data_IF_174458090486
#
_entry.id   IF_174458090486
#
_cell.length_a   1.000
_cell.length_b   1.000
_cell.length_c   1.000
_cell.angle_alpha   90.00
_cell.angle_beta   90.00
_cell.angle_gamma   90.00
#
_symmetry.space_group_name_H-M   'P 1'
#
loop_
_entity.id
_entity.type
_entity.pdbx_description
1 polymer ?
#
# COMPACT_ATOMS: atom_id res chain seq x y z
N UNK A 1 -1.54 17.91 -23.83
CA UNK A 1 -0.45 17.34 -23.14
C UNK A 1 -0.50 16.27 -22.57
N UNK A 2 0.44 15.16 -23.40
CA UNK A 2 -0.25 13.86 -22.69
C UNK A 2 0.67 13.12 -23.53
N UNK A 3 1.71 13.26 -22.52
CA UNK A 3 3.17 12.96 -22.99
C UNK A 3 4.27 12.87 -21.77
N UNK A 4 3.74 11.91 -21.08
CA UNK A 4 4.53 11.87 -19.56
C UNK A 4 4.55 10.71 -18.98
N UNK A 5 3.25 9.34 -19.50
CA UNK A 5 3.22 8.51 -19.07
C UNK A 5 3.56 6.87 -19.90
N UNK A 6 4.22 7.45 -20.75
CA UNK A 6 4.88 6.02 -21.79
C UNK A 6 5.88 5.49 -21.12
N UNK A 7 7.03 6.18 -20.92
CA UNK A 7 8.20 5.62 -20.70
C UNK A 7 8.62 4.90 -19.68
N UNK A 8 8.52 5.10 -18.31
CA UNK A 8 8.65 4.84 -17.22
C UNK A 8 7.76 3.20 -16.53
N UNK A 9 6.91 2.35 -17.34
CA UNK A 9 6.00 1.47 -17.70
C UNK A 9 6.66 0.09 -17.51
N UNK A 10 7.68 -0.03 -17.75
CA UNK A 10 8.52 -1.40 -17.25
C UNK A 10 9.06 -1.71 -15.80
N UNK A 11 9.13 -1.05 -14.96
CA UNK A 11 9.83 -0.74 -13.56
C UNK A 11 9.06 -1.33 -12.05
N UNK A 12 7.73 -1.15 -12.17
CA UNK A 12 7.05 -1.73 -11.33
C UNK A 12 5.51 -2.22 -11.58
N UNK A 13 6.36 -3.28 -12.67
CA UNK A 13 5.06 -4.58 -12.54
C UNK A 13 5.37 -5.51 -11.73
N UNK A 14 4.49 -6.31 -10.11
CA UNK A 14 4.81 -7.51 -9.80
C UNK A 14 5.04 -8.58 -10.90
N UNK A 15 6.00 -9.45 -10.01
CA UNK A 15 6.49 -10.80 -11.13
C UNK A 15 5.13 -11.56 -10.52
N UNK A 16 4.48 -11.60 -9.54
CA UNK A 16 3.77 -12.39 -8.88
C UNK A 16 3.35 -11.82 -7.35
N UNK A 17 2.27 -12.88 -6.85
CA UNK A 17 1.20 -12.54 -5.72
C UNK A 17 1.34 -13.77 -4.80
N UNK A 18 1.32 -13.88 -3.50
CA UNK A 18 0.98 -14.64 -2.65
C UNK A 18 0.02 -14.15 -1.92
N UNK A 19 -0.69 -14.91 -1.28
CA UNK A 19 -1.33 -14.31 0.24
C UNK A 19 -0.71 -14.78 1.32
N UNK A 20 -1.23 -13.52 2.20
CA UNK A 20 -0.20 -13.60 3.65
C UNK A 20 -0.77 -14.88 4.32
N UNK A 21 -0.46 -15.69 5.07
CA UNK A 21 -0.78 -16.54 5.99
C UNK A 21 -0.61 -16.26 7.47
N UNK A 22 0.50 -15.16 7.55
CA UNK A 22 0.06 -14.63 9.51
C UNK A 22 0.90 -13.31 9.41
N UNK A 23 -0.06 -12.62 10.84
CA UNK A 23 0.24 -11.20 10.49
C UNK A 23 1.77 -10.86 11.01
N UNK A 24 2.56 -9.94 10.00
CA UNK A 24 3.28 -9.19 10.37
C UNK A 24 3.47 -7.36 9.97
N UNK A 25 4.22 -6.87 9.99
CA UNK A 25 4.39 -5.92 9.72
C UNK A 25 4.05 -5.66 8.20
N UNK A 26 4.99 -6.53 7.44
CA UNK A 26 4.79 -5.96 6.49
C UNK A 26 3.00 -6.60 5.57
N UNK A 27 2.25 -7.55 6.00
CA UNK A 27 1.24 -7.53 6.20
C UNK A 27 -0.02 -6.20 6.24
N UNK A 28 0.72 -6.03 7.80
CA UNK A 28 -0.39 -4.68 7.91
C UNK A 28 -0.23 -3.76 6.75
N UNK A 29 0.83 -3.65 6.41
CA UNK A 29 1.40 -2.21 5.91
C UNK A 29 0.34 -2.43 4.26
N UNK A 30 0.27 -3.62 3.42
CA UNK A 30 -0.33 -4.20 2.50
C UNK A 30 -2.00 -4.04 3.17
N UNK A 31 -2.20 -4.35 4.35
CA UNK A 31 -3.93 -4.01 4.23
C UNK A 31 -4.25 -2.91 4.51
N UNK A 32 -3.22 -2.00 4.71
CA UNK A 32 -3.67 -0.55 5.01
C UNK A 32 -3.18 -0.33 3.48
N UNK A 33 -2.81 -0.39 2.59
CA UNK A 33 -2.62 0.21 0.86
C UNK A 33 -3.77 -0.18 0.56
N UNK A 34 -4.04 -1.85 0.69
CA UNK A 34 -4.92 -2.27 -0.02
C UNK A 34 -6.64 -1.76 0.16
N UNK A 35 -6.61 -1.33 1.49
CA UNK A 35 -7.38 -0.95 2.01
C UNK A 35 -7.51 0.67 1.46
N UNK A 36 -6.87 1.19 1.29
CA UNK A 36 -6.92 2.65 0.50
C UNK A 36 -7.23 2.99 -0.89
N UNK A 37 -7.03 1.17 -1.50
CA UNK A 37 -6.96 0.64 -3.23
C UNK A 37 -6.03 0.90 -3.99
N UNK A 38 -4.36 0.63 -3.21
CA UNK A 38 -3.59 0.33 -4.00
C UNK A 38 -2.85 -0.84 -3.93
N UNK A 39 -2.41 -1.62 -4.84
CA UNK A 39 -1.56 -3.05 -4.27
C UNK A 39 -0.65 -2.78 -2.60
N UNK A 40 0.26 -2.08 -2.91
CA UNK A 40 1.30 -1.35 -1.85
C UNK A 40 1.53 -0.20 -2.20
N UNK A 41 3.10 0.14 -1.52
CA UNK A 41 3.63 1.41 -1.64
C UNK A 41 4.29 2.08 -2.93
N UNK A 42 4.64 1.28 -3.61
CA UNK A 42 4.94 1.46 -5.21
C UNK A 42 3.76 1.68 -5.85
N UNK A 43 2.74 1.27 -5.38
CA UNK A 43 1.32 2.14 -6.47
C UNK A 43 0.77 3.38 -6.29
N UNK A 44 1.30 3.43 -4.51
CA UNK A 44 0.43 4.57 -4.08
C UNK A 44 1.51 5.48 -4.29
N UNK A 45 2.74 6.05 -4.38
CA UNK A 45 3.93 6.56 -4.65
C UNK A 45 3.44 6.74 -6.65
N UNK A 46 3.35 5.95 -7.05
CA UNK A 46 3.30 6.17 -8.51
C UNK A 46 1.99 7.05 -8.77
N UNK A 47 0.81 6.72 -8.28
CA UNK A 47 -0.38 7.02 -8.69
C UNK A 47 -0.30 8.47 -7.87
N UNK A 48 0.24 8.91 -6.95
CA UNK A 48 0.47 10.25 -6.01
C UNK A 48 1.40 10.86 -6.25
N UNK A 49 2.32 10.75 -7.69
CA UNK A 49 3.21 11.78 -8.17
C UNK A 49 4.65 11.77 -6.87
N UNK A 50 4.62 10.37 -6.42
CA UNK A 50 6.66 10.22 -5.54
C UNK A 50 5.44 11.18 -3.70
N UNK A 51 4.25 11.22 -3.45
CA UNK A 51 3.89 11.88 -2.30
C UNK A 51 4.58 10.81 -1.45
N UNK A 52 5.70 10.98 -0.20
CA UNK A 52 5.95 10.59 0.82
C UNK A 52 4.76 10.15 1.44
N UNK A 53 5.05 8.80 2.16
CA UNK A 53 3.82 8.09 2.99
C UNK A 53 4.31 8.48 4.36
N UNK A 54 3.13 9.21 5.05
CA UNK A 54 3.34 9.58 6.54
C UNK A 54 3.18 8.23 7.49
N UNK A 55 3.86 8.20 8.12
CA UNK A 55 4.08 6.81 9.09
C UNK A 55 3.85 7.26 10.88
N UNK A 56 3.81 6.42 11.32
CA UNK A 56 3.67 6.72 13.03
C UNK A 56 5.01 5.86 13.04
N UNK A 57 5.57 7.36 14.12
CA UNK A 57 7.09 7.52 14.78
C UNK A 57 7.33 6.05 15.51
N UNK A 58 6.47 5.84 16.92
CA UNK A 58 6.53 4.53 17.11
C UNK A 58 6.41 2.93 16.49
N UNK A 59 5.69 2.92 15.50
CA UNK A 59 5.32 1.69 15.29
C UNK A 59 6.02 1.36 13.91
N UNK A 60 5.90 2.32 13.06
CA UNK A 60 6.30 2.53 11.49
C UNK A 60 5.16 2.36 10.52
N UNK A 61 4.03 2.25 11.50
CA UNK A 61 2.79 2.18 10.58
C UNK A 61 2.28 3.07 9.77
N UNK A 62 1.54 2.67 8.61
CA UNK A 62 1.15 3.90 7.97
C UNK A 62 -0.02 4.77 8.47
N UNK A 63 0.16 6.27 8.67
CA UNK A 63 -0.48 6.92 9.33
C UNK A 63 -1.99 7.50 8.65
N UNK A 64 -1.43 8.00 7.08
CA UNK A 64 -2.52 8.37 6.46
C UNK A 64 -1.86 7.92 4.88
N UNK A 65 -3.21 7.57 3.86
CA UNK A 65 -3.51 7.58 2.70
C UNK A 65 -4.34 8.43 1.87
N UNK A 66 -4.14 9.16 1.24
CA UNK A 66 -5.27 9.39 0.00
C UNK A 66 -5.55 8.24 -0.80
N UNK A 67 -6.69 8.07 -1.39
CA UNK A 67 -7.61 7.31 -1.47
C UNK A 67 -7.75 7.47 -2.89
N UNK A 68 -7.74 6.83 -4.09
CA UNK A 68 -7.94 6.95 -5.46
C UNK A 68 -9.52 7.50 -6.31
N UNK A 69 -10.26 8.05 -5.08
CA UNK A 69 -11.77 8.85 -4.54
C UNK A 69 -11.09 10.28 -4.30
N UNK A 70 -9.76 10.83 -3.72
CA UNK A 70 -9.30 11.85 -3.30
C UNK A 70 -9.59 12.07 -1.83
N UNK A 71 -10.45 11.33 -1.69
CA UNK A 71 -10.57 11.31 0.27
C UNK A 71 -9.17 10.65 1.12
N UNK A 72 -9.21 10.71 2.43
CA UNK A 72 -8.31 10.13 2.84
C UNK A 72 -8.46 9.30 3.42
N UNK A 73 -7.76 8.34 4.32
CA UNK A 73 -7.83 7.05 5.20
C UNK A 73 -6.63 7.67 6.41
N UNK A 74 -7.61 7.36 7.60
CA UNK A 74 -6.43 7.73 8.59
C UNK A 74 -6.70 6.18 9.43
N UNK A 75 -5.04 5.89 9.58
CA UNK A 75 -5.05 4.77 10.32
C UNK A 75 -4.36 4.80 11.90
N UNK A 76 -4.59 3.88 12.58
CA UNK A 76 -4.58 3.66 13.95
C UNK A 76 -3.00 3.74 14.00
N UNK A 77 -2.08 3.72 14.92
CA UNK A 77 -0.25 3.83 15.42
C UNK A 77 -0.43 2.29 15.73
N UNK A 78 -1.34 1.27 16.69
CA UNK A 78 -1.43 -0.06 16.70
C UNK A 78 -1.66 -0.74 15.55
N UNK A 79 -1.69 -1.93 15.25
CA UNK A 79 -2.51 -3.37 14.71
C UNK A 79 -3.50 -2.96 14.28
N UNK A 80 -4.12 -2.99 13.16
CA UNK A 80 -5.40 -3.09 12.77
C UNK A 80 -5.53 -3.99 11.68
N UNK A 81 -4.91 -4.91 11.11
CA UNK A 81 -5.25 -5.88 10.60
C UNK A 81 -5.30 -7.24 12.02
N UNK A 82 -6.52 -7.25 11.91
CA UNK A 82 -7.55 -8.34 12.46
C UNK A 82 -6.81 -9.63 11.75
N UNK A 83 -7.11 -10.76 12.53
CA UNK A 83 -6.30 -12.27 12.25
C UNK A 83 -7.12 -13.02 11.08
N UNK A 84 -8.22 -12.30 11.14
CA UNK A 84 -9.53 -12.83 9.66
C UNK A 84 -9.65 -12.15 8.67
N UNK A 85 -8.59 -11.30 8.24
CA UNK A 85 -8.09 -10.25 7.74
C UNK A 85 -7.10 -10.33 6.46
N UNK A 86 -5.73 -11.49 7.60
CA UNK A 86 -5.11 -11.57 7.41
C UNK A 86 -4.53 -12.32 5.91
N UNK A 87 -5.90 -12.84 5.49
CA UNK A 87 -5.45 -14.60 4.59
C UNK A 87 -6.30 -13.26 3.20
N UNK A 88 -6.58 -12.08 3.21
CA UNK A 88 -7.34 -11.36 2.19
C UNK A 88 -6.28 -10.37 1.79
N UNK A 89 -5.35 -10.33 2.77
CA UNK A 89 -3.84 -9.00 2.14
C UNK A 89 -3.06 -10.03 1.20
N UNK A 90 -2.52 -9.39 0.01
CA UNK A 90 -1.95 -10.02 -1.05
C UNK A 90 -0.95 -8.94 -0.68
N UNK A 91 0.75 -10.04 -1.05
CA UNK A 91 1.57 -9.71 -1.24
C UNK A 91 2.40 -9.88 -2.23
N UNK A 92 2.56 -8.54 -2.88
CA UNK A 92 2.99 -8.79 -4.29
C UNK A 92 4.88 -8.71 -4.63
N UNK A 93 5.36 -9.50 -5.68
CA UNK A 93 6.84 -9.75 -5.47
C UNK A 93 7.25 -9.23 -6.80
N UNK A 94 8.54 -8.19 -6.71
CA UNK A 94 8.78 -7.09 -7.68
C UNK A 94 10.03 -8.14 -8.66
#
# INVERSE_FOLDING_TARGET
MEARHSEMSVIYMPKGMNRAYKWNEEVEDAYRFQLAGYRDEVEYKHFNDNLFVERWPDSGFVKKLKRKDGFFYYYNRKRECEDKDVHKCKLYIY
#
